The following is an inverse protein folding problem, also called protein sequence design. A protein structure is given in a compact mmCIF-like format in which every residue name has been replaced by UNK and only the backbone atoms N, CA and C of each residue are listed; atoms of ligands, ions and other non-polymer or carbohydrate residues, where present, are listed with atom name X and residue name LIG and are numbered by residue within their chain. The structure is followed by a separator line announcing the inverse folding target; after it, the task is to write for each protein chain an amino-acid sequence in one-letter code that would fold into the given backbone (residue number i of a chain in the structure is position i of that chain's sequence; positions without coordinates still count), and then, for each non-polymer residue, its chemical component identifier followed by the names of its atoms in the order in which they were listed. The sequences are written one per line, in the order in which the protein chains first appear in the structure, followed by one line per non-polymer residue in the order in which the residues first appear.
data_IF_640644600577
#
_entry.id   IF_640644600577
#
_cell.length_a   1.000
_cell.length_b   1.000
_cell.length_c   1.000
_cell.angle_alpha   90.00
_cell.angle_beta   90.00
_cell.angle_gamma   90.00
#
_symmetry.space_group_name_H-M   'P 1'
#
loop_
_entity.id
_entity.type
_entity.pdbx_description
1 polymer ?
#
# COMPACT_ATOMS: atom_id res chain seq x y z
N UNK A 1 -27.14 14.75 2.95
CA UNK A 1 -27.06 13.38 3.38
C UNK A 1 -25.47 13.13 3.62
N UNK A 2 -24.82 12.74 4.15
CA UNK A 2 -23.12 12.12 4.25
C UNK A 2 -23.17 10.63 3.11
N UNK A 3 -22.66 10.85 2.49
CA UNK A 3 -22.56 9.75 1.52
C UNK A 3 -21.69 8.28 2.26
N UNK A 4 -22.95 7.32 2.78
CA UNK A 4 -22.86 6.18 3.44
C UNK A 4 -21.62 5.80 3.22
N UNK A 5 -20.82 5.53 1.73
CA UNK A 5 -20.10 4.58 1.27
C UNK A 5 -18.97 5.19 1.36
N UNK A 6 -18.80 6.53 1.36
CA UNK A 6 -17.61 7.65 1.77
C UNK A 6 -17.30 7.43 2.88
N UNK A 7 -18.02 7.29 3.88
CA UNK A 7 -17.37 7.04 5.37
C UNK A 7 -17.33 5.78 5.81
N UNK A 8 -18.27 4.91 5.03
CA UNK A 8 -17.17 3.47 5.39
C UNK A 8 -16.27 2.82 4.72
N UNK A 9 -15.97 3.66 3.57
CA UNK A 9 -14.47 3.35 3.04
C UNK A 9 -13.35 3.90 3.37
N UNK A 10 -13.52 5.36 4.30
CA UNK A 10 -12.40 6.20 5.01
C UNK A 10 -12.35 5.03 6.56
N UNK A 11 -13.60 4.92 7.08
CA UNK A 11 -13.38 3.83 8.17
C UNK A 11 -12.68 2.17 8.00
N UNK A 12 -12.60 2.00 7.19
CA UNK A 12 -12.53 0.23 6.22
C UNK A 12 -10.83 1.15 6.21
N UNK A 13 -10.40 2.75 5.38
CA UNK A 13 -8.81 2.83 5.85
C UNK A 13 -8.26 2.78 6.85
N UNK A 14 -9.07 3.15 7.95
CA UNK A 14 -8.38 3.45 9.14
C UNK A 14 -8.17 2.32 9.91
N UNK A 15 -8.67 1.00 9.34
CA UNK A 15 -8.62 -0.01 9.88
C UNK A 15 -7.28 -0.91 8.84
N UNK A 16 -7.10 -0.57 8.04
CA UNK A 16 -6.16 -0.56 6.85
C UNK A 16 -4.21 0.22 7.63
N UNK A 17 -4.56 1.59 7.91
CA UNK A 17 -3.74 2.16 8.69
C UNK A 17 -3.15 2.13 9.95
N UNK A 18 -4.26 0.71 10.60
CA UNK A 18 -4.28 0.65 12.19
C UNK A 18 -3.04 -0.54 11.44
N UNK A 19 -3.72 -1.93 10.83
CA UNK A 19 -2.80 -2.95 10.52
C UNK A 19 -1.67 -2.40 10.03
N UNK A 20 -1.57 -1.53 9.04
CA UNK A 20 0.09 -1.38 8.66
C UNK A 20 1.18 -0.59 9.57
N UNK A 21 0.47 0.28 10.59
CA UNK A 21 1.08 0.89 11.99
C UNK A 21 1.47 -0.43 12.71
N UNK A 22 0.98 -1.84 13.18
CA UNK A 22 1.40 -3.09 14.02
C UNK A 22 2.78 -2.98 13.26
N UNK A 23 2.36 -3.44 11.24
CA UNK A 23 3.59 -3.98 10.92
C UNK A 23 4.53 -2.99 11.23
N UNK A 24 4.69 -1.86 10.84
CA UNK A 24 5.97 -0.30 11.17
C UNK A 24 6.38 -0.68 12.78
N UNK A 25 5.67 -0.84 13.45
CA UNK A 25 6.50 -0.81 14.95
C UNK A 25 6.69 -1.93 15.49
N UNK A 26 6.10 -3.22 14.39
CA UNK A 26 6.90 -4.34 14.76
C UNK A 26 8.77 -4.30 14.09
N UNK A 27 8.92 -3.93 12.87
CA UNK A 27 10.14 -3.53 12.28
C UNK A 27 10.60 -3.01 12.75
N UNK A 28 10.44 -1.86 13.98
CA UNK A 28 11.42 -1.43 14.73
C UNK A 28 12.23 -2.56 15.57
N UNK A 29 11.66 -3.43 15.90
CA UNK A 29 12.51 -4.53 16.43
C UNK A 29 13.59 -5.70 15.54
N UNK A 30 12.94 -4.81 14.34
CA UNK A 30 13.91 -5.63 13.23
C UNK A 30 15.69 -4.71 12.82
N UNK A 31 16.53 -5.29 12.80
CA UNK A 31 17.64 -5.07 12.59
C UNK A 31 17.54 -3.99 11.39
N UNK A 32 17.95 -2.50 11.31
CA UNK A 32 18.62 -1.70 9.89
C UNK A 32 18.84 -2.77 8.75
N UNK A 33 20.09 -3.31 9.09
CA UNK A 33 20.34 -4.42 7.99
C UNK A 33 19.89 -5.33 7.32
N UNK A 34 18.98 -5.97 8.17
CA UNK A 34 17.75 -6.75 8.32
C UNK A 34 16.61 -6.45 7.27
N UNK A 35 16.06 -5.13 7.29
CA UNK A 35 15.35 -4.81 6.70
C UNK A 35 15.44 -4.36 5.19
N UNK A 36 16.79 -4.50 4.48
CA UNK A 36 17.37 -3.81 3.55
C UNK A 36 18.11 -5.34 2.66
N UNK A 37 17.76 -6.32 3.45
CA UNK A 37 18.45 -7.66 3.37
C UNK A 37 18.02 -8.23 2.03
N UNK A 38 18.78 -8.50 1.27
CA UNK A 38 17.96 -9.58 -0.16
C UNK A 38 17.62 -10.91 0.37
N UNK A 39 16.05 -11.51 0.09
CA UNK A 39 16.02 -12.55 0.31
C UNK A 39 16.00 -13.68 -1.00
N UNK A 40 16.62 -14.74 -0.71
CA UNK A 40 16.91 -15.17 -2.43
C UNK A 40 15.39 -16.13 -2.53
N UNK A 41 14.35 -16.67 -1.26
CA UNK A 41 13.25 -16.95 -2.06
C UNK A 41 12.16 -15.76 -2.43
N UNK A 42 12.09 -14.81 -2.28
CA UNK A 42 11.84 -13.58 -2.45
C UNK A 42 12.39 -13.07 -4.02
N UNK A 43 12.81 -13.82 -5.04
CA UNK A 43 13.24 -13.38 -5.85
C UNK A 43 14.56 -12.32 -5.71
N UNK A 44 15.15 -12.17 -4.42
CA UNK A 44 16.11 -11.47 -3.65
C UNK A 44 15.44 -9.98 -3.90
N UNK A 45 14.31 -9.84 -3.37
CA UNK A 45 13.88 -8.85 -2.43
C UNK A 45 14.08 -8.60 -1.08
N UNK A 46 14.64 -7.45 -0.79
CA UNK A 46 14.30 -7.03 0.83
C UNK A 46 13.27 -6.65 1.33
N UNK A 47 12.72 -6.78 2.52
CA UNK A 47 11.32 -6.11 3.30
C UNK A 47 11.12 -4.57 2.65
N UNK A 48 12.29 -4.08 2.89
CA UNK A 48 11.93 -2.49 2.47
C UNK A 48 12.01 -2.37 1.19
N UNK A 49 12.10 -3.06 0.20
CA UNK A 49 11.79 -2.88 -1.77
C UNK A 49 10.42 -3.51 -1.57
N UNK A 50 10.08 -4.56 -0.88
CA UNK A 50 8.56 -4.82 -0.95
C UNK A 50 7.64 -4.08 -0.41
N UNK A 51 8.05 -3.35 0.82
CA UNK A 51 7.29 -2.16 1.41
C UNK A 51 7.17 -0.72 0.18
N UNK A 52 8.15 -1.00 -0.57
CA UNK A 52 8.25 0.01 -1.32
C UNK A 52 7.82 0.03 -2.61
N UNK A 53 7.83 -1.49 -2.88
CA UNK A 53 6.76 -2.07 -4.12
C UNK A 53 5.63 -1.70 -3.99
N UNK A 54 4.78 -1.97 -2.65
CA UNK A 54 3.42 -1.85 -1.78
C UNK A 54 2.77 0.08 -2.01
N UNK A 55 3.70 0.33 -1.40
CA UNK A 55 3.75 2.45 -1.95
C UNK A 55 3.41 2.74 -3.42
N UNK A 56 4.23 2.26 -3.97
CA UNK A 56 4.22 2.63 -5.40
C UNK A 56 3.18 2.38 -6.40
N UNK A 57 2.38 0.88 -5.71
CA UNK A 57 1.45 0.21 -6.08
C UNK A 57 0.15 1.52 -5.73
N UNK A 58 0.07 2.24 -4.80
CA UNK A 58 -0.70 3.24 -4.48
C UNK A 58 -0.82 4.31 -5.50
N UNK A 59 0.28 4.84 -5.32
CA UNK A 59 0.86 5.83 -6.66
C UNK A 59 0.29 5.66 -8.02
N UNK A 60 0.53 4.16 -8.44
CA UNK A 60 0.63 3.84 -9.78
C UNK A 60 -0.95 3.83 -9.86
N UNK A 61 -1.56 2.93 -9.29
CA UNK A 61 -3.16 2.79 -9.46
C UNK A 61 -4.14 4.18 -8.82
N UNK A 62 -4.00 4.94 -8.02
CA UNK A 62 -5.12 5.45 -7.52
C UNK A 62 -4.28 6.90 -7.89
N UNK A 63 -3.29 7.43 -8.29
CA UNK A 63 -2.79 8.96 -8.59
C UNK A 63 -2.69 8.67 -9.83
N UNK A 64 -1.40 8.17 -10.31
CA UNK A 64 -0.89 8.11 -11.58
C UNK A 64 -1.80 7.84 -12.64
N UNK A 65 -2.63 6.49 -12.72
CA UNK A 65 -3.21 5.87 -13.69
C UNK A 65 -4.73 6.06 -13.39
N UNK A 66 -5.39 6.41 -12.46
CA UNK A 66 -6.46 7.25 -12.28
C UNK A 66 -6.80 8.76 -12.34
N UNK A 67 -6.40 9.66 -11.43
CA UNK A 67 -6.07 11.13 -11.65
C UNK A 67 -5.09 11.40 -12.81
N UNK A 68 -4.39 10.68 -13.97
CA UNK A 68 -3.74 11.06 -14.85
C UNK A 68 -2.83 12.32 -14.53
N UNK A 69 -1.99 11.82 -13.38
CA UNK A 69 -0.88 12.42 -12.21
C UNK A 69 0.16 11.78 -13.26
N UNK A 70 1.39 12.95 -13.17
CA UNK A 70 2.89 12.32 -13.86
C UNK A 70 3.74 12.12 -12.09
N UNK A 71 3.03 11.47 -10.90
CA UNK A 71 4.30 11.98 -9.94
C UNK A 71 5.18 10.79 -9.84
N UNK A 72 6.30 10.89 -9.49
CA UNK A 72 7.62 10.25 -9.81
C UNK A 72 7.17 8.95 -8.49
N UNK A 73 6.93 7.36 -8.67
CA UNK A 73 7.60 6.54 -7.94
C UNK A 73 8.48 6.79 -6.67
N UNK A 74 8.59 5.96 -5.42
CA UNK A 74 9.41 5.88 -4.78
C UNK A 74 10.51 5.21 -5.24
N UNK A 75 11.89 5.49 -5.30
CA UNK A 75 13.32 5.56 -5.76
C UNK A 75 13.65 4.49 -4.59
N UNK A 76 14.86 2.94 -4.91
CA UNK A 76 15.49 2.43 -3.51
C UNK A 76 16.12 3.27 -2.50
N UNK A 77 15.97 4.86 -2.69
CA UNK A 77 16.60 4.97 -0.99
C UNK A 77 15.62 5.43 -0.04
N UNK A 78 14.46 4.81 -0.89
CA UNK A 78 12.94 5.44 0.48
C UNK A 78 12.84 4.38 0.91
N UNK A 79 13.79 2.98 0.79
CA UNK A 79 13.36 2.15 1.81
C UNK A 79 14.50 0.97 2.07
N UNK A 80 15.58 2.19 2.62
CA UNK A 80 16.84 1.89 3.97
C UNK A 80 16.82 1.95 4.84
N UNK A 81 15.89 2.67 5.28
CA UNK A 81 15.38 2.56 6.73
C UNK A 81 13.71 2.76 7.15
N UNK A 82 13.82 2.51 8.47
CA UNK A 82 12.29 2.72 8.49
C UNK A 82 11.66 3.87 8.79
N UNK A 83 12.80 5.06 9.13
CA UNK A 83 12.17 6.27 8.83
C UNK A 83 11.71 6.92 7.41
N UNK A 84 12.62 6.34 6.58
CA UNK A 84 12.09 6.69 5.27
C UNK A 84 10.94 6.27 4.05
N UNK A 85 10.50 4.91 5.25
CA UNK A 85 9.27 4.00 5.09
C UNK A 85 8.74 4.65 5.31
N UNK A 86 8.52 5.02 6.46
CA UNK A 86 7.15 5.57 7.02
C UNK A 86 7.05 6.90 6.71
N UNK A 87 7.73 7.70 6.31
CA UNK A 87 7.95 9.17 5.31
C UNK A 87 6.60 9.10 4.51
N UNK A 88 7.09 7.51 3.38
CA UNK A 88 6.81 6.75 2.27
C UNK A 88 5.33 6.73 2.29
N UNK A 89 4.53 5.82 3.46
CA UNK A 89 3.31 5.60 3.96
C UNK A 89 2.47 6.80 4.28
N UNK A 90 3.45 8.10 4.74
CA UNK A 90 2.40 8.87 5.02
C UNK A 90 1.95 10.06 3.56
N UNK A 91 2.98 10.09 2.51
CA UNK A 91 2.47 10.25 1.38
C UNK A 91 1.55 9.18 0.50
N UNK A 92 1.47 8.12 0.62
CA UNK A 92 0.70 7.01 0.76
C UNK A 92 -1.30 7.62 1.35
N UNK A 93 -0.59 7.96 2.07
CA UNK A 93 -2.55 8.20 3.06
C UNK A 93 -3.29 9.36 2.55
N UNK A 94 -1.83 10.48 2.31
CA UNK A 94 -2.07 11.18 1.51
C UNK A 94 -3.29 10.89 -0.38
N UNK A 95 -2.73 9.80 -0.79
CA UNK A 95 -3.16 9.75 -1.86
C UNK A 95 -4.58 8.77 -1.99
N UNK A 96 -4.28 8.20 -0.73
CA UNK A 96 -5.70 7.68 -0.21
C UNK A 96 -6.78 8.24 -0.13
N UNK A 97 -6.96 9.51 0.81
CA UNK A 97 -7.90 9.85 1.00
C UNK A 97 -7.88 11.06 0.38
N UNK A 98 -7.35 11.83 -0.63
CA UNK A 98 -7.80 12.35 -1.93
C UNK A 98 -8.74 11.62 -2.92
N UNK A 99 -8.05 10.67 -2.89
CA UNK A 99 -8.64 9.79 -4.10
C UNK A 99 -10.17 9.24 -3.02
N UNK A 100 -9.89 8.74 -2.05
CA UNK A 100 -11.63 8.87 -1.37
C UNK A 100 -12.19 9.82 -1.40
N UNK A 101 -11.96 11.29 -1.25
CA UNK A 101 -12.46 12.40 -1.14
C UNK A 101 -13.26 12.85 -2.79
N UNK A 102 -12.35 12.35 -4.11
CA UNK A 102 -12.42 12.99 -5.05
C UNK A 102 -13.56 12.08 -5.80
N UNK A 103 -13.58 10.98 -5.19
CA UNK A 103 -14.69 9.49 -6.33
C UNK A 103 -16.02 9.85 -4.86
N UNK A 104 -15.63 10.46 -3.96
CA UNK A 104 -16.82 10.33 -2.79
C UNK A 104 -18.37 10.04 -3.11
N UNK A 105 -18.33 10.99 -4.23
CA UNK A 105 -20.05 11.05 -4.71
C UNK A 105 -20.10 9.58 -5.72
N UNK A 106 -19.55 9.12 -5.91
CA UNK A 106 -19.35 7.58 -6.93
C UNK A 106 -18.05 7.18 -7.07
N UNK A 107 -18.08 5.78 -6.38
CA UNK A 107 -17.01 4.84 -6.86
C UNK A 107 -17.77 3.64 -7.39
N UNK A 108 -18.54 3.97 -7.99
CA UNK A 108 -19.35 2.27 -8.93
C UNK A 108 -19.30 2.48 -10.16
N UNK A 109 -19.10 3.71 -10.91
CA UNK A 109 -19.19 4.02 -11.79
C UNK A 109 -17.80 3.21 -12.60
N UNK A 110 -18.04 2.84 -14.16
CA UNK A 110 -16.88 2.27 -14.43
C UNK A 110 -16.26 3.67 -14.97
N UNK A 111 -14.98 3.68 -15.36
CA UNK A 111 -14.22 4.52 -16.30
C UNK A 111 -13.28 4.18 -17.01
N UNK A 112 -13.57 4.68 -18.04
CA UNK A 112 -12.52 4.35 -19.43
C UNK A 112 -11.23 4.96 -19.15
N UNK A 113 -10.53 4.30 -19.16
CA UNK A 113 -8.80 4.44 -18.89
C UNK A 113 -8.14 4.28 -20.01
N UNK A 114 -7.36 4.98 -20.88
CA UNK A 114 -6.62 4.89 -22.04
C UNK A 114 -5.56 4.21 -21.52
N UNK A 115 -5.16 2.96 -22.11
CA UNK A 115 -3.75 2.41 -21.98
C UNK A 115 -3.04 2.68 -23.59
N UNK A 116 -2.00 2.75 -23.06
CA UNK A 116 -1.18 2.79 -24.36
C UNK A 116 -0.92 1.16 -25.68
N UNK A 117 -1.58 1.12 -26.40
CA UNK A 117 -1.29 0.34 -27.94
C UNK A 117 -2.31 -0.53 -27.20
N UNK A 118 -3.29 -0.55 -26.15
CA UNK A 118 -4.27 -1.51 -25.71
C UNK A 118 -5.82 -1.16 -26.10
N UNK A 119 -6.80 -1.99 -25.24
CA UNK A 119 -8.00 -1.46 -25.35
C UNK A 119 -8.38 -0.32 -24.03
N UNK A 120 -8.57 0.54 -23.46
CA UNK A 120 -9.07 1.07 -22.95
C UNK A 120 -9.53 0.32 -21.47
N UNK A 121 -8.97 0.28 -20.54
CA UNK A 121 -9.16 -0.29 -19.18
C UNK A 121 -10.83 0.38 -18.72
N UNK A 122 -11.65 -0.75 -18.59
CA UNK A 122 -13.34 -0.39 -17.79
C UNK A 122 -12.72 -0.60 -16.72
N UNK A 123 -13.11 0.05 -15.54
CA UNK A 123 -12.24 -0.03 -14.11
C UNK A 123 -13.24 1.03 -13.22
N UNK A 124 -13.72 0.66 -11.69
CA UNK A 124 -14.40 1.65 -10.71
C UNK A 124 -13.58 2.10 -9.72
N UNK A 125 -13.88 3.07 -9.47
CA UNK A 125 -12.99 3.45 -8.17
C UNK A 125 -13.16 2.65 -7.04
N UNK A 126 -13.83 1.90 -6.53
CA UNK A 126 -14.05 0.90 -6.09
C UNK A 126 -12.89 -0.49 -6.07
N UNK A 127 -13.02 -0.97 -7.09
CA UNK A 127 -11.98 -1.67 -7.86
C UNK A 127 -10.61 -1.15 -7.66
N UNK A 128 -10.08 0.20 -7.87
CA UNK A 128 -8.74 0.45 -7.83
C UNK A 128 -8.80 0.62 -6.38
N UNK A 129 -9.42 1.03 -5.25
CA UNK A 129 -9.20 1.16 -3.89
C UNK A 129 -8.79 -0.04 -3.08
N UNK A 130 -9.54 -1.06 -3.50
CA UNK A 130 -10.18 -2.03 -3.27
C UNK A 130 -8.71 -3.08 -3.49
N UNK A 131 -8.33 -2.99 -4.89
CA UNK A 131 -7.00 -3.73 -5.36
C UNK A 131 -5.41 -3.21 -4.46
N UNK A 132 -5.62 -1.82 -3.77
CA UNK A 132 -4.62 -1.55 -3.15
C UNK A 132 -4.36 -2.15 -1.92
N UNK A 133 -5.42 -1.78 -1.42
CA UNK A 133 -5.66 -2.22 0.27
C UNK A 133 -5.01 -4.06 0.45
N UNK A 134 -6.22 -4.25 -0.41
CA UNK A 134 -5.70 -5.79 -0.44
C UNK A 134 -4.51 -6.34 -0.75
N UNK A 135 -3.73 -5.87 -2.02
CA UNK A 135 -2.40 -6.09 -2.18
C UNK A 135 -1.59 -5.78 -0.64
N UNK A 136 -1.86 -4.41 -0.36
CA UNK A 136 -1.12 -4.21 0.48
C UNK A 136 -1.29 -5.26 2.28
N UNK A 137 -2.75 -5.79 2.07
CA UNK A 137 -2.55 -7.31 3.27
C UNK A 137 -1.70 -8.17 2.66
N UNK A 138 -1.84 -8.96 0.98
CA UNK A 138 -1.13 -9.80 0.41
C UNK A 138 0.39 -9.54 1.02
N UNK A 139 1.28 -8.41 0.62
CA UNK A 139 2.36 -8.16 0.91
C UNK A 139 2.73 -7.72 2.37
N UNK A 140 1.85 -7.61 3.08
CA UNK A 140 2.12 -7.80 4.48
C UNK A 140 2.70 -9.29 5.35
N UNK A 141 1.52 -10.28 4.87
CA UNK A 141 1.68 -11.79 4.63
C UNK A 141 2.90 -12.13 4.32
N UNK A 142 3.48 -11.37 3.25
CA UNK A 142 4.83 -11.96 3.00
C UNK A 142 6.35 -11.12 3.81
N UNK A 143 5.84 -10.27 4.09
CA UNK A 143 6.96 -9.60 5.23
C UNK A 143 7.16 -10.39 6.41
N UNK A 144 6.01 -10.73 6.93
CA UNK A 144 5.85 -11.69 8.25
C UNK A 144 6.90 -12.99 7.94
N UNK A 145 6.66 -13.67 6.98
CA UNK A 145 7.38 -14.99 5.92
C UNK A 145 8.73 -14.58 6.02
N UNK A 146 9.27 -13.09 5.35
CA UNK A 146 10.82 -12.74 5.38
C UNK A 146 11.52 -12.36 6.51
N UNK A 147 10.35 -11.84 7.36
CA UNK A 147 11.06 -11.22 8.99
C UNK A 147 11.08 -12.86 10.00
N UNK A 148 10.56 -13.68 9.39
CA UNK A 148 10.24 -15.29 10.21
C UNK A 148 11.92 -15.80 9.40
N UNK A 149 12.23 -15.70 8.08
CA UNK A 149 13.29 -15.97 7.67
C UNK A 149 14.85 -15.30 8.12
N UNK A 150 14.32 -14.63 8.25
CA UNK A 150 15.41 -13.47 9.00
C UNK A 150 16.00 -14.00 10.83
N UNK A 151 15.21 -14.74 11.26
CA UNK A 151 15.35 -14.96 12.81
C UNK A 151 14.46 -14.26 13.50
N UNK A 152 13.26 -13.86 13.09
CA UNK A 152 12.74 -12.98 14.00
C UNK A 152 10.92 -13.81 14.33
N UNK A 153 10.30 -13.64 14.94
CA UNK A 153 9.73 -13.96 15.49
C UNK A 153 8.55 -13.12 14.96
N UNK A 154 7.05 -13.16 13.76
CA UNK A 154 6.07 -11.94 13.46
C UNK A 154 5.35 -12.00 14.62
N UNK A 155 4.90 -10.74 14.88
CA UNK A 155 3.56 -9.89 15.60
C UNK A 155 2.43 -10.08 14.45
N UNK A 156 0.77 -10.63 15.57
CA UNK A 156 -0.15 -10.21 14.58
C UNK A 156 -0.64 -9.08 13.89
N UNK A 157 -0.51 -8.48 12.96
CA UNK A 157 -0.46 -7.31 12.02
C UNK A 157 -1.90 -7.20 11.27
N UNK A 158 -2.79 -8.24 11.97
CA UNK A 158 -4.28 -7.68 11.28
C UNK A 158 -5.12 -6.93 11.68
N UNK A 159 -6.29 -6.82 10.78
CA UNK A 159 -7.21 -5.56 11.26
C UNK A 159 -7.93 -6.41 12.76
N UNK A 160 -8.06 -7.20 12.97
CA UNK A 160 -8.36 -8.35 13.94
C UNK A 160 -7.36 -8.54 14.78
N UNK A 161 -6.75 -7.61 16.03
CA UNK A 161 -6.10 -8.12 16.60
C UNK A 161 -6.04 -8.22 18.12
N UNK A 162 -5.11 -8.95 18.86
CA UNK A 162 -5.26 -8.58 20.49
C UNK A 162 -5.00 -7.62 21.04
#
# INVERSE_FOLDING_TARGET
MLNMMYTTLLHQYQLVLSARGALLNYCETIRPEHLAQPIPSFNNDSMGSLMRHVANTYLGWLLNFLQQEQRPYFTEDNHKNLQAIRSMFEQVNLVANDFLLHHKDDMTTPLSLPREGEEALSITPLQLFTHTITHEFHHKGQLAIMSRQLGYIPVDTDVIRD
#
